data_IF_347594492756
#
_entry.id   IF_347594492756
#
_cell.length_a   1.000
_cell.length_b   1.000
_cell.length_c   1.000
_cell.angle_alpha   90.00
_cell.angle_beta   90.00
_cell.angle_gamma   90.00
#
_symmetry.space_group_name_H-M   'P 1'
#
loop_
_entity.id
_entity.type
_entity.pdbx_description
1 polymer ?
#
# COMPACT_ATOMS: atom_id res chain seq x y z
N UNK A 1 3.92 -25.78 -8.38
CA UNK A 1 2.39 -26.09 -7.98
C UNK A 1 1.83 -24.66 -7.81
N UNK A 2 0.63 -23.88 -8.08
CA UNK A 2 0.38 -22.61 -7.57
C UNK A 2 -0.81 -23.16 -7.04
N UNK A 3 -0.53 -23.72 -5.59
CA UNK A 3 -1.34 -23.83 -4.68
C UNK A 3 -2.01 -21.80 -4.15
N UNK A 4 -2.77 -21.80 -4.93
CA UNK A 4 -3.93 -21.55 -4.49
C UNK A 4 -4.02 -20.60 -3.85
N UNK A 5 -4.59 -19.61 -4.07
CA UNK A 5 -5.15 -18.21 -3.45
C UNK A 5 -6.88 -18.76 -4.10
N UNK A 6 -7.38 -19.33 -2.58
CA UNK A 6 -8.39 -19.71 -3.00
C UNK A 6 -9.71 -18.27 -2.44
N UNK A 7 -9.91 -18.11 -3.49
CA UNK A 7 -10.81 -17.23 -3.04
C UNK A 7 -11.78 -16.46 -1.83
N UNK A 8 -11.66 -17.21 -1.33
CA UNK A 8 -11.68 -17.29 0.52
C UNK A 8 -10.52 -16.36 0.56
N UNK A 9 -9.50 -16.51 0.49
CA UNK A 9 -8.65 -15.91 1.14
C UNK A 9 -8.83 -14.51 0.72
N UNK A 10 -9.32 -14.12 -0.49
CA UNK A 10 -9.65 -12.46 -0.48
C UNK A 10 -10.23 -12.45 0.59
N UNK A 11 -11.53 -12.92 0.65
CA UNK A 11 -12.71 -12.57 1.75
C UNK A 11 -11.93 -12.59 3.58
N UNK A 12 -11.01 -13.58 3.54
CA UNK A 12 -10.44 -13.46 4.68
C UNK A 12 -9.55 -12.14 4.92
N UNK A 13 -8.79 -11.68 3.97
CA UNK A 13 -8.13 -10.91 3.83
C UNK A 13 -8.86 -9.25 4.55
N UNK A 14 -9.64 -9.17 3.50
CA UNK A 14 -10.87 -7.97 3.83
C UNK A 14 -11.41 -8.16 5.60
N UNK A 15 -11.66 -9.14 5.84
CA UNK A 15 -12.10 -9.19 7.11
C UNK A 15 -11.65 -9.30 7.96
N UNK A 16 -10.03 -9.52 8.31
CA UNK A 16 -9.35 -9.75 9.12
C UNK A 16 -8.44 -7.79 8.94
N UNK A 17 -8.45 -7.92 7.67
CA UNK A 17 -7.47 -6.37 8.07
C UNK A 17 -8.84 -5.34 7.85
N UNK A 18 -10.06 -5.16 7.72
CA UNK A 18 -10.99 -4.48 7.69
C UNK A 18 -11.50 -4.29 8.96
N UNK A 19 -11.50 -5.45 9.88
CA UNK A 19 -12.08 -5.23 11.28
C UNK A 19 -11.13 -5.28 12.78
N UNK A 20 -10.03 -5.48 12.07
CA UNK A 20 -8.66 -5.66 12.98
C UNK A 20 -7.85 -4.64 12.71
N UNK A 21 -7.92 -2.93 13.59
CA UNK A 21 -7.12 -2.31 13.00
C UNK A 21 -5.56 -2.43 13.85
N UNK A 22 -5.55 -3.00 14.83
CA UNK A 22 -4.23 -3.74 15.10
C UNK A 22 -3.24 -4.18 14.43
N UNK A 23 -3.73 -5.00 13.94
CA UNK A 23 -3.10 -6.04 12.87
C UNK A 23 -3.06 -5.28 11.47
N UNK A 24 -3.34 -4.05 11.10
CA UNK A 24 -3.41 -3.30 9.82
C UNK A 24 -1.97 -2.82 10.24
N UNK A 25 -1.87 -2.14 11.59
CA UNK A 25 -0.72 -1.15 12.44
C UNK A 25 0.22 -2.08 12.26
N UNK A 26 0.06 -3.23 12.69
CA UNK A 26 1.55 -4.12 12.86
C UNK A 26 2.06 -4.42 11.57
N UNK A 27 1.29 -4.78 10.44
CA UNK A 27 1.65 -4.89 8.94
C UNK A 27 2.20 -3.78 8.56
N UNK A 28 1.44 -2.69 8.38
CA UNK A 28 1.70 -1.10 7.83
C UNK A 28 3.75 -1.09 8.13
N UNK A 29 3.34 -1.44 9.70
CA UNK A 29 4.80 -0.48 11.02
C UNK A 29 6.07 -1.83 9.77
N UNK A 30 6.03 -3.17 9.79
CA UNK A 30 6.58 -3.69 8.93
C UNK A 30 6.98 -3.72 8.03
N UNK A 31 5.85 -3.02 6.71
CA UNK A 31 6.12 -3.17 5.57
C UNK A 31 6.23 -1.92 4.98
N UNK A 32 6.08 -1.02 5.23
CA UNK A 32 5.85 0.52 4.98
C UNK A 32 7.39 0.96 5.30
N UNK A 33 8.08 2.21 4.16
CA UNK A 33 9.07 2.65 4.48
C UNK A 33 9.35 3.70 5.52
N UNK A 34 8.90 3.42 6.37
CA UNK A 34 9.21 4.87 7.39
C UNK A 34 10.58 5.33 8.17
N UNK A 35 10.13 6.44 8.55
CA UNK A 35 11.85 6.75 8.84
C UNK A 35 12.28 5.82 10.71
N UNK A 36 13.49 5.73 10.88
CA UNK A 36 13.95 5.05 11.88
C UNK A 36 13.48 5.77 13.07
N UNK A 37 13.01 4.59 14.27
CA UNK A 37 12.22 5.36 15.07
C UNK A 37 10.90 6.04 15.05
N UNK A 38 10.41 6.09 13.54
CA UNK A 38 8.98 6.05 13.67
C UNK A 38 8.23 4.98 13.59
N UNK A 39 7.14 5.05 13.90
CA UNK A 39 5.68 4.16 13.74
C UNK A 39 4.45 4.56 13.77
N UNK A 40 3.50 3.73 13.20
CA UNK A 40 2.40 4.16 13.23
C UNK A 40 1.54 3.95 14.55
N UNK A 41 1.41 5.39 15.11
CA UNK A 41 0.54 5.34 16.45
C UNK A 41 -0.95 4.88 16.29
N UNK A 42 -1.92 5.23 15.36
CA UNK A 42 -3.18 5.04 15.06
C UNK A 42 -3.81 4.92 13.52
N UNK A 43 -4.63 4.39 13.39
CA UNK A 43 -5.19 4.61 11.86
C UNK A 43 -6.98 4.87 11.66
N UNK A 44 -7.05 5.86 10.85
CA UNK A 44 -8.92 5.99 10.64
C UNK A 44 -9.31 5.06 9.35
N UNK A 45 -10.07 4.16 8.82
CA UNK A 45 -10.92 3.82 7.45
C UNK A 45 -11.45 4.64 7.24
N UNK A 46 -10.68 5.13 5.54
CA UNK A 46 -11.34 6.07 4.96
C UNK A 46 -12.82 5.81 4.04
N UNK A 47 -12.75 4.26 4.11
CA UNK A 47 -14.37 3.56 3.70
C UNK A 47 -14.52 2.56 4.55
N UNK A 48 -15.75 2.91 4.81
CA UNK A 48 -16.33 2.76 6.50
C UNK A 48 -17.02 1.07 5.48
N UNK A 49 -17.59 0.82 4.41
CA UNK A 49 -18.11 -0.05 3.76
C UNK A 49 -17.19 -0.37 2.67
N UNK A 50 -16.11 -1.77 2.83
CA UNK A 50 -15.47 -2.54 1.96
C UNK A 50 -16.02 -3.08 0.75
N UNK A 51 -17.19 -2.24 0.47
CA UNK A 51 -17.78 -3.30 -0.98
C UNK A 51 -16.27 -3.30 -1.78
N UNK A 52 -16.13 -4.19 -2.74
CA UNK A 52 -16.05 -4.39 -3.95
C UNK A 52 -16.18 -3.53 -4.93
N UNK A 53 -15.43 -2.79 -5.44
CA UNK A 53 -15.64 -1.64 -6.35
C UNK A 53 -16.47 -2.09 -7.39
N UNK A 54 -16.10 -3.31 -7.73
CA UNK A 54 -17.29 -3.97 -9.33
C UNK A 54 -16.58 -5.45 -8.54
N UNK A 55 -17.94 -6.58 -8.70
CA UNK A 55 -18.42 -7.97 -8.51
C UNK A 55 -17.39 -8.84 -9.12
N UNK A 56 -16.63 -8.10 -10.04
CA UNK A 56 -15.53 -9.04 -10.82
C UNK A 56 -13.86 -8.44 -10.02
N UNK A 57 -13.90 -7.44 -9.24
CA UNK A 57 -12.44 -7.11 -8.86
C UNK A 57 -12.32 -8.31 -8.02
N UNK A 58 -11.03 -8.55 -8.35
CA UNK A 58 -10.26 -9.77 -7.85
C UNK A 58 -9.41 -9.22 -6.68
N UNK A 59 -9.24 -7.83 -6.75
CA UNK A 59 -8.34 -7.21 -5.65
C UNK A 59 -9.34 -6.33 -4.66
N UNK A 60 -8.95 -6.67 -3.34
CA UNK A 60 -8.97 -6.29 -2.35
C UNK A 60 -8.15 -4.95 -1.98
N UNK A 61 -9.28 -4.25 -1.70
CA UNK A 61 -8.33 -2.81 -1.09
C UNK A 61 -8.80 -2.41 -0.07
N UNK A 62 -7.63 -1.58 0.86
CA UNK A 62 -8.29 -1.30 2.33
C UNK A 62 -7.58 0.04 2.15
N UNK A 63 -8.22 1.05 2.38
CA UNK A 63 -7.87 2.43 2.55
C UNK A 63 -7.73 2.78 3.89
N UNK A 64 -6.61 3.64 4.35
CA UNK A 64 -6.59 3.96 6.17
C UNK A 64 -6.09 5.30 5.84
N UNK A 65 -6.05 6.29 6.54
CA UNK A 65 -5.32 7.50 7.27
C UNK A 65 -4.79 7.09 8.70
N UNK A 66 -3.43 7.59 8.28
CA UNK A 66 -2.45 6.70 9.46
C UNK A 66 -1.83 8.14 9.77
N UNK A 67 -1.62 8.03 11.05
CA UNK A 67 -1.06 9.00 12.21
C UNK A 67 0.36 8.21 13.12
N UNK A 68 1.75 8.58 12.23
CA UNK A 68 2.74 8.02 12.94
C UNK A 68 3.11 8.84 14.20
N UNK A 69 4.11 8.91 14.84
CA UNK A 69 5.32 9.44 15.80
C UNK A 69 5.56 10.77 15.02
N UNK A 70 5.11 11.52 15.94
CA UNK A 70 5.34 13.16 15.69
C UNK A 70 4.61 13.53 15.11
N UNK A 71 3.40 12.88 15.06
CA UNK A 71 1.69 13.88 14.02
C UNK A 71 1.73 13.65 13.05
N UNK A 72 2.95 12.99 12.47
CA UNK A 72 2.90 12.87 10.80
C UNK A 72 2.03 12.18 10.05
N UNK A 73 0.82 12.56 9.15
CA UNK A 73 0.01 12.08 8.52
C UNK A 73 -0.16 12.04 6.93
N UNK A 74 -0.38 10.10 6.48
CA UNK A 74 -0.60 9.86 5.13
C UNK A 74 -1.41 8.78 5.10
N UNK A 75 -1.87 9.11 4.41
CA UNK A 75 -2.65 7.77 3.33
C UNK A 75 -2.30 6.16 3.15
N UNK A 76 -2.99 5.49 2.95
CA UNK A 76 -2.24 4.24 2.98
C UNK A 76 -3.23 3.37 2.34
N UNK A 77 -3.30 2.93 0.63
CA UNK A 77 -3.82 1.97 -0.05
C UNK A 77 -3.20 1.04 0.03
N UNK A 78 -3.64 -0.30 0.77
CA UNK A 78 -3.12 -1.92 1.04
C UNK A 78 -4.01 -2.44 -0.06
N UNK A 79 -3.28 -3.41 -1.04
CA UNK A 79 -4.04 -3.85 -1.78
C UNK A 79 -3.49 -5.52 -2.42
N UNK A 80 -4.07 -6.02 -2.09
CA UNK A 80 -3.65 -7.72 -2.18
C UNK A 80 -3.92 -8.13 -3.53
N UNK A 81 -2.93 -8.87 -4.65
CA UNK A 81 -2.81 -8.94 -5.98
C UNK A 81 -3.00 -10.27 -6.64
N UNK A 82 -3.23 -11.07 -7.59
CA UNK A 82 -3.11 -12.25 -7.90
C UNK A 82 -2.20 -12.20 -9.37
N UNK A 83 -1.73 -11.07 -9.51
CA UNK A 83 -1.29 -11.12 -11.17
C UNK A 83 -0.41 -9.53 -11.43
N UNK A 84 0.37 -10.29 -12.18
CA UNK A 84 1.95 -9.13 -12.46
C UNK A 84 1.17 -7.76 -12.95
N UNK A 85 0.09 -8.20 -14.07
CA UNK A 85 0.35 -7.02 -14.70
C UNK A 85 -0.88 -5.56 -14.11
N UNK A 86 -0.17 -5.32 -13.37
CA UNK A 86 -0.68 -3.84 -12.53
C UNK A 86 -0.38 -2.33 -12.26
N UNK A 87 1.07 -2.78 -12.31
CA UNK A 87 1.99 -1.44 -11.88
C UNK A 87 1.33 0.01 -12.50
N UNK A 88 0.63 -0.14 -13.66
CA UNK A 88 0.43 1.78 -14.03
C UNK A 88 -0.66 1.40 -13.61
N UNK A 89 -1.86 0.44 -13.04
CA UNK A 89 -2.74 0.41 -12.20
C UNK A 89 -2.85 1.41 -10.93
N UNK A 90 -1.56 0.45 -10.37
CA UNK A 90 -1.56 1.01 -9.15
C UNK A 90 -0.80 2.63 -8.97
N UNK A 91 -0.29 3.19 -10.06
CA UNK A 91 0.40 3.92 -9.82
C UNK A 91 -0.98 5.20 -9.91
N UNK A 92 -1.69 4.93 -10.66
CA UNK A 92 -2.92 5.25 -11.41
C UNK A 92 -3.99 5.51 -9.91
N UNK A 93 -4.23 4.46 -9.28
CA UNK A 93 -5.14 4.50 -8.02
C UNK A 93 -4.09 5.33 -7.05
N UNK A 94 -3.38 5.14 -7.11
CA UNK A 94 -2.49 5.85 -6.20
C UNK A 94 -2.46 7.52 -6.33
N UNK A 95 -2.44 7.99 -7.67
CA UNK A 95 -2.49 9.44 -8.09
C UNK A 95 -4.05 9.57 -7.70
N UNK A 96 -4.97 9.22 -8.14
CA UNK A 96 -6.39 9.48 -7.79
C UNK A 96 -6.41 9.69 -6.39
N UNK A 97 -6.23 8.50 -5.55
CA UNK A 97 -6.13 9.30 -4.05
C UNK A 97 -5.36 10.71 -3.57
N UNK A 98 -4.54 10.29 -4.26
CA UNK A 98 -3.22 11.91 -3.55
C UNK A 98 -4.43 13.30 -4.39
N UNK A 99 -5.06 12.79 -5.84
CA UNK A 99 -5.57 14.19 -6.06
C UNK A 99 -6.86 14.34 -5.78
N UNK A 100 -7.29 13.35 -5.33
CA UNK A 100 -8.61 13.54 -4.51
C UNK A 100 -9.12 14.17 -3.02
N UNK A 101 -7.96 13.92 -2.07
CA UNK A 101 -8.31 14.92 -0.78
C UNK A 101 -8.54 16.36 -1.14
N UNK A 102 -8.01 17.06 -2.37
CA UNK A 102 -8.32 18.18 -2.75
C UNK A 102 -9.65 18.66 -3.77
N UNK A 103 -10.62 19.63 -3.36
CA UNK A 103 -11.54 19.36 -4.44
C UNK A 103 -11.53 20.37 -5.29
N UNK A 104 -10.60 21.16 -4.70
CA UNK A 104 -10.55 22.90 -5.59
C UNK A 104 -9.37 23.05 -6.02
N UNK A 105 -8.33 22.12 -5.26
CA UNK A 105 -6.84 22.46 -5.92
C UNK A 105 -6.24 23.54 -5.21
N UNK A 106 -6.72 24.59 -4.26
CA UNK A 106 -6.74 25.67 -3.76
C UNK A 106 -5.41 25.47 -2.53
N UNK A 107 -5.38 24.33 -1.60
CA UNK A 107 -4.54 24.24 -0.78
C UNK A 107 -3.35 23.31 -1.10
N UNK A 108 -2.58 23.30 -1.73
CA UNK A 108 -1.86 22.47 -2.09
C UNK A 108 -0.79 21.48 -1.03
N UNK A 109 -0.66 22.55 0.24
CA UNK A 109 0.19 22.29 1.82
C UNK A 109 -0.57 21.62 2.25
N UNK A 110 -2.04 21.12 2.13
CA UNK A 110 -2.90 20.41 3.03
C UNK A 110 -2.45 18.63 2.20
N UNK A 111 -1.97 18.66 1.40
CA UNK A 111 -2.10 17.26 0.37
C UNK A 111 -0.98 16.37 1.55
N UNK A 112 -1.32 15.15 1.97
CA UNK A 112 -0.72 14.12 2.70
C UNK A 112 -0.09 13.08 1.84
N UNK A 113 0.80 12.73 1.88
CA UNK A 113 1.73 11.73 0.98
C UNK A 113 0.69 10.10 0.98
N UNK A 114 0.64 9.96 -0.37
CA UNK A 114 -0.27 8.65 -0.37
C UNK A 114 0.98 7.38 -0.51
N UNK A 115 0.76 6.24 0.48
CA UNK A 115 1.47 4.92 0.24
C UNK A 115 0.69 4.06 -0.43
N UNK A 116 0.70 3.57 -1.61
CA UNK A 116 0.49 2.01 -1.74
C UNK A 116 1.19 1.02 -1.48
N UNK A 117 0.77 -0.20 -0.78
CA UNK A 117 1.28 -0.91 -0.16
C UNK A 117 0.69 -2.70 -0.88
N UNK A 118 1.09 -2.68 -2.21
CA UNK A 118 1.16 -3.66 -2.76
C UNK A 118 1.78 -5.15 -2.13
N UNK A 119 0.43 -6.17 -1.97
CA UNK A 119 0.91 -7.86 -1.71
C UNK A 119 0.57 -8.46 -3.06
N UNK A 120 1.80 -8.90 -3.81
CA UNK A 120 1.80 -9.49 -4.89
C UNK A 120 1.97 -11.40 -4.80
N UNK A 121 0.73 -12.02 -5.05
CA UNK A 121 1.06 -13.80 -4.86
C UNK A 121 1.37 -14.05 -6.77
N UNK A 122 2.42 -13.02 -7.06
CA UNK A 122 3.01 -13.23 -8.79
C UNK A 122 4.46 -12.55 -8.26
N UNK A 123 5.27 -13.46 -9.39
CA UNK A 123 6.46 -12.78 -9.36
C UNK A 123 6.35 -11.54 -11.28
N UNK A 124 6.68 -10.84 -10.87
CA UNK A 124 6.49 -9.48 -11.67
C UNK A 124 7.83 -8.94 -11.96
N UNK A 125 9.12 -9.39 -11.26
CA UNK A 125 10.52 -8.82 -11.42
C UNK A 125 11.46 -10.08 -11.19
N UNK A 126 11.52 -11.36 -12.37
CA UNK A 126 11.86 -12.27 -12.18
C UNK A 126 13.79 -12.27 -12.38
N UNK A 127 14.18 -11.03 -12.80
CA UNK A 127 15.61 -10.88 -12.81
C UNK A 127 16.28 -10.26 -11.58
N UNK A 128 15.67 -9.84 -10.41
CA UNK A 128 15.76 -9.40 -8.75
C UNK A 128 15.26 -10.98 -8.08
N UNK A 129 16.54 -10.74 -7.57
CA UNK A 129 16.16 -11.57 -5.76
C UNK A 129 15.16 -11.41 -4.68
N UNK A 130 15.40 -9.84 -5.00
CA UNK A 130 14.51 -8.98 -3.94
C UNK A 130 12.82 -9.40 -4.08
N UNK A 131 12.42 -9.57 -2.76
CA UNK A 131 10.90 -9.70 -2.83
C UNK A 131 10.31 -8.16 -2.80
N UNK A 132 10.81 -7.06 -2.01
CA UNK A 132 10.72 -6.35 -1.60
C UNK A 132 11.30 -4.83 -2.46
N UNK A 133 10.20 -3.90 -2.82
CA UNK A 133 10.56 -2.70 -4.24
C UNK A 133 9.65 -1.87 -3.78
N UNK A 134 10.66 -0.97 -3.63
CA UNK A 134 10.06 0.12 -2.81
C UNK A 134 10.12 1.88 -4.48
N UNK A 135 9.21 2.31 -4.41
CA UNK A 135 9.44 3.08 -5.50
C UNK A 135 8.73 4.47 -4.91
N UNK A 136 9.80 5.55 -5.38
CA UNK A 136 9.17 7.09 -4.98
C UNK A 136 9.63 8.23 -5.86
N UNK A 137 9.17 9.03 -6.01
CA UNK A 137 10.02 10.50 -6.27
C UNK A 137 11.13 10.95 -5.94
N UNK A 138 12.51 10.87 -6.27
CA UNK A 138 13.68 11.79 -5.88
C UNK A 138 14.49 12.57 -7.27
N UNK A 139 15.36 13.51 -6.60
CA UNK A 139 16.05 13.77 -7.39
C UNK A 139 17.18 12.94 -8.09
N UNK A 140 17.28 13.25 -9.23
CA UNK A 140 18.47 12.37 -10.04
C UNK A 140 19.72 12.33 -9.16
N UNK A 141 19.82 13.66 -9.22
CA UNK A 141 21.55 13.37 -9.00
C UNK A 141 21.78 13.39 -7.52
N UNK A 142 20.22 13.89 -6.44
CA UNK A 142 20.69 13.73 -5.50
C UNK A 142 19.17 12.82 -4.57
N UNK A 143 19.57 11.82 -4.21
CA UNK A 143 18.81 10.60 -4.49
C UNK A 143 18.06 10.83 -2.64
N UNK A 144 18.61 11.39 -2.08
CA UNK A 144 17.96 11.50 -0.65
C UNK A 144 16.88 12.69 -0.32
N UNK A 145 16.90 13.56 -1.20
CA UNK A 145 16.02 14.28 -1.99
C UNK A 145 14.82 13.88 -2.60
N UNK A 146 13.66 13.61 -1.40
CA UNK A 146 12.21 13.17 -2.00
C UNK A 146 11.76 14.32 -2.08
N UNK A 147 10.66 13.69 -3.08
CA UNK A 147 9.85 15.13 -3.27
C UNK A 147 8.37 14.14 -3.32
N UNK A 148 7.75 14.57 -2.04
CA UNK A 148 6.67 13.69 -0.95
C UNK A 148 5.64 13.68 -1.90
N UNK A 149 5.12 12.79 -2.16
CA UNK A 149 3.56 12.26 -2.38
C UNK A 149 3.22 11.60 -2.73
N UNK A 150 4.17 10.53 -3.96
CA UNK A 150 3.48 8.97 -3.97
C UNK A 150 4.68 8.04 -3.48
N UNK A 151 4.56 7.52 -2.83
CA UNK A 151 5.26 6.45 -2.28
C UNK A 151 4.56 4.78 -2.94
N UNK A 152 5.30 4.14 -3.77
CA UNK A 152 4.68 2.76 -4.05
C UNK A 152 5.40 1.43 -3.72
N UNK A 153 4.88 0.47 -2.81
CA UNK A 153 5.75 -0.51 -2.40
C UNK A 153 4.44 -2.00 -3.17
N UNK A 154 5.66 -2.69 -2.96
CA UNK A 154 5.07 -3.89 -3.54
C UNK A 154 5.90 -5.18 -2.98
N UNK A 155 5.43 -6.02 -2.71
CA UNK A 155 5.93 -7.50 -2.37
C UNK A 155 6.03 -8.81 -2.96
N UNK A 156 6.76 -9.04 -3.15
CA UNK A 156 6.43 -10.65 -4.17
C UNK A 156 6.10 -11.12 -3.46
N UNK A 157 5.04 -12.00 -3.28
CA UNK A 157 5.29 -13.29 -2.44
C UNK A 157 5.85 -14.80 -2.43
N UNK A 158 5.94 -14.77 -3.45
CA UNK A 158 6.79 -15.84 -3.98
C UNK A 158 8.06 -15.38 -3.91
N UNK A 159 8.51 -14.87 -3.86
CA UNK A 159 10.00 -14.78 -3.54
C UNK A 159 10.43 -14.82 -2.29
N UNK A 160 9.56 -14.52 -0.88
CA UNK A 160 9.45 -14.35 0.60
C UNK A 160 10.16 -16.07 0.75
N UNK A 161 10.57 -16.16 1.57
CA UNK A 161 11.82 -17.59 2.00
C UNK A 161 11.80 -16.48 3.47
N UNK A 162 10.77 -16.88 4.58
CA UNK A 162 11.72 -16.89 5.65
C UNK A 162 13.07 -17.72 6.09
N UNK A 163 13.75 -17.01 6.82
CA UNK A 163 14.49 -17.44 7.46
C UNK A 163 14.54 -18.90 8.40
N UNK A 164 15.18 -20.18 7.76
CA UNK A 164 14.69 -21.04 9.07
C UNK A 164 15.60 -21.15 10.11
#
# INVERSE_FOLDING_TARGET
MSKFLDPKADLTFKKVFGEHKHLVMSLLNALLPLEEGRQIESIEYLQPEMTPRTPFSKDTIVDVRCEETGGRKFIVEMQMSWRASFKQRVLLNAAKAYVSQLPSGKEYHLLQPVYSLNIVNDTFEPDMEEYYHYYHMVHDLHTDKVLEGLHLVFVELPKFRPSS
#
